data_IF_775713177123
#
_entry.id   IF_775713177123
#
_cell.length_a   1.000
_cell.length_b   1.000
_cell.length_c   1.000
_cell.angle_alpha   90.00
_cell.angle_beta   90.00
_cell.angle_gamma   90.00
#
_symmetry.space_group_name_H-M   'P 1'
#
loop_
_entity.id
_entity.type
_entity.pdbx_description
1 polymer ?
#
# COMPACT_ATOMS: atom_id res chain seq x y z
N UNK A 1 18.06 11.10 -11.70
CA UNK A 1 18.50 10.27 -12.47
C UNK A 1 18.58 10.58 -14.11
N UNK A 2 17.46 11.47 -14.15
CA UNK A 2 17.35 12.20 -15.06
C UNK A 2 18.55 12.92 -16.16
N UNK A 3 18.87 14.40 -15.19
CA UNK A 3 20.46 14.81 -15.38
C UNK A 3 21.43 13.83 -15.78
N UNK A 4 21.91 12.81 -15.40
CA UNK A 4 22.61 11.91 -15.58
C UNK A 4 22.25 10.69 -16.75
N UNK A 5 21.24 10.72 -17.10
CA UNK A 5 20.93 10.06 -18.58
C UNK A 5 20.63 10.92 -19.72
N UNK A 6 20.08 11.98 -19.35
CA UNK A 6 19.84 12.44 -20.99
C UNK A 6 18.29 12.43 -21.16
N UNK A 7 17.53 11.44 -20.27
CA UNK A 7 16.64 10.69 -20.46
C UNK A 7 15.38 11.42 -19.60
N UNK A 8 13.89 11.61 -19.87
CA UNK A 8 12.97 12.03 -19.27
C UNK A 8 12.28 11.02 -19.04
N UNK A 9 12.01 10.60 -17.57
CA UNK A 9 11.15 9.37 -17.48
C UNK A 9 9.31 10.08 -17.26
N UNK A 10 8.50 9.59 -17.26
CA UNK A 10 7.18 9.72 -17.35
C UNK A 10 6.58 9.34 -16.10
N UNK A 11 7.26 8.07 -15.02
CA UNK A 11 6.70 7.64 -14.02
C UNK A 11 7.92 7.16 -12.96
N UNK A 12 8.16 7.15 -11.82
CA UNK A 12 9.25 6.47 -10.95
C UNK A 12 8.00 5.29 -10.24
N UNK A 13 8.52 4.00 -10.33
CA UNK A 13 8.03 2.69 -9.89
C UNK A 13 9.63 2.85 -8.51
N UNK A 14 8.48 2.67 -7.23
CA UNK A 14 9.57 2.63 -5.98
C UNK A 14 8.98 1.46 -5.44
N UNK A 15 10.01 0.27 -5.08
CA UNK A 15 10.13 -1.18 -4.21
C UNK A 15 10.44 -1.16 -3.52
N UNK A 16 9.88 -1.14 -2.20
CA UNK A 16 9.99 -1.34 -0.76
C UNK A 16 11.08 -2.65 -0.51
N UNK A 17 12.55 -2.71 0.08
CA UNK A 17 12.81 -4.17 0.02
C UNK A 17 12.97 -4.78 1.21
N UNK A 18 12.30 -4.21 2.21
CA UNK A 18 11.25 -4.64 3.49
C UNK A 18 9.91 -5.45 3.40
N UNK A 19 8.90 -5.09 2.19
CA UNK A 19 7.95 -5.88 1.62
C UNK A 19 8.34 -6.53 0.51
N UNK A 20 9.03 -7.70 0.25
CA UNK A 20 9.38 -8.14 -0.65
C UNK A 20 8.84 -9.20 -1.49
N UNK A 21 7.54 -9.92 -0.79
CA UNK A 21 6.40 -10.65 -0.67
C UNK A 21 5.47 -10.12 -2.03
N UNK A 22 6.25 -9.76 -3.38
CA UNK A 22 5.43 -9.48 -4.96
C UNK A 22 5.95 -10.03 -5.85
N UNK A 23 5.02 -10.41 -6.49
CA UNK A 23 5.14 -10.83 -7.91
C UNK A 23 5.44 -9.83 -9.46
N UNK A 24 5.97 -10.24 -10.27
CA UNK A 24 6.07 -9.19 -11.34
C UNK A 24 4.63 -9.01 -11.74
N UNK A 25 3.32 -10.00 -11.93
CA UNK A 25 2.17 -9.51 -12.05
C UNK A 25 1.97 -8.01 -11.43
N UNK A 26 2.54 -8.59 -10.08
CA UNK A 26 1.82 -7.26 -9.04
C UNK A 26 2.07 -5.77 -9.28
N UNK A 27 3.52 -6.12 -9.93
CA UNK A 27 4.37 -4.49 -10.39
C UNK A 27 3.66 -4.09 -11.90
N UNK A 28 3.25 -5.13 -12.55
CA UNK A 28 2.75 -4.77 -14.19
C UNK A 28 1.16 -4.50 -13.78
N UNK A 29 0.36 -4.62 -12.95
CA UNK A 29 -0.88 -4.76 -12.67
C UNK A 29 -0.66 -2.94 -11.66
N UNK A 30 0.00 -2.64 -10.81
CA UNK A 30 0.16 -1.53 -10.36
C UNK A 30 0.36 -0.27 -11.53
N UNK A 31 1.14 -0.96 -12.29
CA UNK A 31 1.93 0.05 -13.69
C UNK A 31 0.69 0.05 -14.49
N UNK A 32 0.33 -0.92 -14.92
CA UNK A 32 -1.32 -0.64 -15.93
C UNK A 32 -2.37 0.06 -15.32
N UNK A 33 -2.52 0.25 -13.87
CA UNK A 33 -3.29 1.11 -13.75
C UNK A 33 -3.31 2.40 -13.35
N UNK A 34 -1.90 2.89 -13.73
CA UNK A 34 -1.31 4.11 -13.55
C UNK A 34 -1.37 4.70 -15.31
N UNK A 35 -1.29 3.85 -15.60
CA UNK A 35 -1.48 3.90 -17.39
C UNK A 35 -2.92 4.25 -17.74
N UNK A 36 -3.91 3.60 -17.32
CA UNK A 36 -5.08 3.53 -17.63
C UNK A 36 -6.01 4.95 -16.36
N UNK A 37 -5.29 5.34 -16.06
CA UNK A 37 -5.98 6.12 -14.70
C UNK A 37 -5.30 7.45 -14.55
N UNK A 38 -5.08 8.45 -15.79
CA UNK A 38 -4.01 9.42 -16.22
C UNK A 38 -4.74 10.45 -15.28
N UNK A 39 -5.08 10.42 -14.17
CA UNK A 39 -5.67 11.46 -13.30
C UNK A 39 -5.44 11.08 -11.99
N UNK A 40 -4.83 9.93 -11.44
CA UNK A 40 -4.07 9.80 -10.59
C UNK A 40 -3.11 9.98 -10.29
N UNK A 41 -2.38 10.56 -9.25
CA UNK A 41 -0.89 11.20 -9.10
C UNK A 41 -0.07 9.60 -8.62
N UNK A 42 -0.27 8.83 -7.89
CA UNK A 42 -0.03 7.76 -7.41
C UNK A 42 -0.83 6.40 -7.08
N UNK A 43 -0.35 5.21 -7.26
CA UNK A 43 -0.62 3.93 -7.02
C UNK A 43 -0.52 3.64 -6.24
N UNK A 44 -0.70 3.37 -5.01
CA UNK A 44 -0.08 2.34 -4.03
C UNK A 44 -0.46 1.00 -4.17
N UNK A 45 0.56 0.07 -3.77
CA UNK A 45 -0.03 -1.72 -3.41
C UNK A 45 -0.68 -1.46 -2.22
N UNK A 46 -1.85 -2.61 -2.06
CA UNK A 46 -2.15 -2.48 -0.59
C UNK A 46 -2.95 -4.00 -1.07
N UNK A 47 -3.54 -5.10 0.05
CA UNK A 47 -3.84 -5.89 0.94
C UNK A 47 -5.28 -5.56 1.62
N UNK A 48 -5.84 -6.57 0.46
CA UNK A 48 -7.36 -6.65 2.13
C UNK A 48 -7.27 -6.50 3.21
N UNK A 49 -7.58 -5.76 4.02
CA UNK A 49 -7.70 -5.27 5.66
C UNK A 49 -8.37 -6.61 6.30
N UNK A 50 -7.04 -6.99 7.37
CA UNK A 50 -7.59 -8.25 7.41
C UNK A 50 -8.91 -7.80 9.37
N UNK A 51 -8.19 -6.76 9.46
CA UNK A 51 -8.94 -5.56 10.83
C UNK A 51 -9.99 -4.78 9.54
N UNK A 52 -11.09 -4.03 10.77
CA UNK A 52 -11.78 -3.08 10.19
C UNK A 52 -12.27 -1.98 11.02
N UNK A 53 -12.22 -0.65 11.44
CA UNK A 53 -11.65 -0.09 12.01
C UNK A 53 -13.44 0.74 13.01
N UNK A 54 -14.31 0.33 11.84
CA UNK A 54 -15.40 0.06 12.34
C UNK A 54 -16.46 -1.24 12.75
N UNK A 55 -15.37 -1.96 12.99
CA UNK A 55 -15.85 -3.06 13.39
C UNK A 55 -15.03 -3.97 14.51
N UNK A 56 -13.75 -4.27 14.17
CA UNK A 56 -13.09 -4.92 15.27
C UNK A 56 -11.30 -4.33 15.25
N UNK A 57 -11.61 -2.67 15.11
CA UNK A 57 -10.35 -1.90 16.15
C UNK A 57 -10.68 -1.21 16.88
N UNK A 58 -9.76 -1.36 18.29
CA UNK A 58 -10.50 -0.33 19.01
C UNK A 58 -9.06 0.42 19.79
N UNK A 59 -9.13 1.73 20.18
CA UNK A 59 -8.03 2.61 20.60
C UNK A 59 -8.36 2.50 22.12
N UNK A 60 -7.23 2.24 22.71
CA UNK A 60 -7.87 2.29 24.86
C UNK A 60 -7.63 4.07 24.85
N UNK A 61 -8.94 4.57 25.97
CA UNK A 61 -8.57 5.56 26.02
C UNK A 61 -8.67 5.73 27.75
N UNK A 62 -7.35 6.24 28.22
CA UNK A 62 -7.49 5.92 29.61
C UNK A 62 -7.23 3.97 30.41
N UNK A 63 -8.43 4.07 30.91
CA UNK A 63 -8.31 2.01 31.31
C UNK A 63 -9.53 1.77 30.35
N UNK A 64 -10.50 1.91 29.46
CA UNK A 64 -11.23 1.43 28.53
C UNK A 64 -10.95 1.32 27.34
N UNK A 65 -11.21 0.95 26.21
CA UNK A 65 -11.41 0.62 25.05
C UNK A 65 -12.09 0.89 24.25
N UNK A 66 -12.30 1.86 23.27
CA UNK A 66 -13.78 2.25 22.45
C UNK A 66 -13.02 1.58 20.72
N UNK A 67 -13.80 1.83 19.83
CA UNK A 67 -13.99 1.20 18.80
C UNK A 67 -13.02 2.79 18.04
N UNK A 68 -12.38 2.09 17.07
CA UNK A 68 -11.52 3.50 16.14
C UNK A 68 -12.75 4.44 15.48
N UNK A 69 -13.56 4.31 15.13
CA UNK A 69 -14.54 4.77 13.99
C UNK A 69 -15.60 4.18 14.70
N UNK A 70 -16.83 4.98 15.44
CA UNK A 70 -17.96 4.87 16.07
C UNK A 70 -19.22 4.16 14.88
N UNK A 71 -19.72 3.25 15.33
CA UNK A 71 -20.82 2.18 14.34
C UNK A 71 -21.58 1.49 15.01
N UNK A 72 -22.58 1.55 14.34
CA UNK A 72 -23.68 0.27 14.67
C UNK A 72 -23.72 -1.16 14.26
N UNK A 73 -22.39 -1.44 13.44
CA UNK A 73 -22.35 -2.29 12.84
C UNK A 73 -22.03 -3.48 13.59
N UNK A 74 -23.11 -4.49 13.49
CA UNK A 74 -22.91 -5.80 14.06
C UNK A 74 -21.92 -7.15 13.51
N UNK A 75 -21.75 -7.08 12.61
CA UNK A 75 -20.88 -7.91 11.51
C UNK A 75 -19.91 -7.63 10.76
N UNK A 76 -18.90 -7.87 10.12
CA UNK A 76 -18.01 -7.27 9.25
C UNK A 76 -18.85 -6.88 7.65
N UNK A 77 -19.67 -7.71 7.70
CA UNK A 77 -20.61 -7.77 6.17
C UNK A 77 -21.08 -6.33 6.23
N UNK A 78 -21.35 -5.86 6.88
CA UNK A 78 -21.85 -4.38 6.61
C UNK A 78 -20.98 -2.97 7.01
N UNK A 79 -19.64 -3.29 6.93
CA UNK A 79 -18.82 -2.59 7.28
C UNK A 79 -18.55 -2.27 5.82
N UNK A 80 -18.02 -1.08 5.37
CA UNK A 80 -17.43 -0.70 4.24
C UNK A 80 -16.01 -1.62 3.92
N UNK A 81 -15.61 -1.89 2.79
CA UNK A 81 -14.44 -2.54 2.96
C UNK A 81 -13.31 -1.62 2.87
N UNK A 82 -12.20 -2.35 3.15
CA UNK A 82 -10.69 -1.23 3.88
C UNK A 82 -9.63 -1.95 3.02
N UNK A 83 -8.98 -1.38 2.89
CA UNK A 83 -7.18 -2.23 2.87
C UNK A 83 -6.09 -1.01 3.51
N UNK A 84 -5.28 -2.32 3.68
CA UNK A 84 -3.92 -2.25 4.68
C UNK A 84 -2.82 -1.74 3.36
N UNK A 85 -2.55 -0.41 3.61
CA UNK A 85 -1.44 -0.25 2.93
C UNK A 85 0.22 -1.05 3.07
N UNK A 86 0.59 -1.42 2.30
CA UNK A 86 1.53 -3.09 2.45
C UNK A 86 2.98 -2.43 2.03
N UNK A 87 2.85 -0.77 1.75
CA UNK A 87 4.30 -0.29 1.21
C UNK A 87 5.28 -0.80 0.21
N UNK A 88 4.40 -1.96 -0.63
CA UNK A 88 4.93 -2.65 -1.01
C UNK A 88 5.66 -2.35 -2.70
N UNK A 89 4.85 -1.29 -3.12
CA UNK A 89 5.01 -1.28 -4.46
C UNK A 89 3.95 0.80 -5.00
N UNK A 90 4.90 1.44 -5.66
CA UNK A 90 4.66 2.60 -5.25
C UNK A 90 4.97 3.68 -6.94
N UNK A 91 3.97 3.18 -7.62
CA UNK A 91 3.85 4.07 -8.70
C UNK A 91 3.30 5.87 -8.84
N UNK A 92 4.68 6.44 -8.91
CA UNK A 92 4.57 7.87 -9.11
C UNK A 92 4.89 8.22 -9.95
N UNK A 93 3.51 9.27 -10.61
CA UNK A 93 3.90 10.29 -11.77
C UNK A 93 4.96 11.20 -11.92
N UNK A 94 6.19 11.40 -12.49
CA UNK A 94 6.81 12.08 -12.73
C UNK A 94 6.16 13.80 -12.51
N UNK A 95 5.45 14.47 -12.83
CA UNK A 95 4.54 15.64 -13.32
C UNK A 95 4.35 16.10 -11.45
N UNK A 96 4.14 14.89 -10.41
CA UNK A 96 3.48 15.40 -9.37
C UNK A 96 5.23 15.52 -8.32
N UNK A 97 6.07 14.57 -8.78
CA UNK A 97 7.21 14.42 -8.02
C UNK A 97 8.27 15.72 -8.23
N UNK A 98 7.96 16.54 -9.77
CA UNK A 98 8.38 17.68 -10.55
C UNK A 98 8.12 18.92 -9.26
N UNK A 99 6.24 18.78 -9.32
CA UNK A 99 5.83 19.77 -9.18
C UNK A 99 5.62 20.06 -7.55
N UNK A 100 5.69 18.82 -6.72
CA UNK A 100 5.46 18.95 -5.28
C UNK A 100 7.21 18.86 -4.45
N UNK A 101 8.43 19.62 -4.62
CA UNK A 101 9.59 19.73 -3.67
C UNK A 101 9.56 18.94 -2.69
N UNK A 102 8.38 18.40 -2.12
CA UNK A 102 7.87 17.98 -0.51
C UNK A 102 6.66 17.05 -0.78
N UNK A 103 6.79 16.07 -0.94
CA UNK A 103 5.38 15.66 -1.52
C UNK A 103 4.99 14.92 -0.33
N UNK A 104 3.81 15.14 0.09
CA UNK A 104 2.93 14.45 1.06
C UNK A 104 1.92 13.59 0.21
N UNK A 105 2.44 12.07 0.22
CA UNK A 105 1.80 11.20 -1.28
C UNK A 105 0.34 11.13 -0.52
N UNK A 106 0.25 11.49 0.55
CA UNK A 106 -1.41 11.12 1.21
C UNK A 106 -2.43 11.98 0.60
N UNK A 107 -1.86 13.33 0.27
CA UNK A 107 -2.53 14.24 -0.15
C UNK A 107 -2.64 14.49 -1.06
N UNK A 108 -2.04 13.52 -2.25
CA UNK A 108 -2.43 13.43 -4.01
C UNK A 108 -3.67 13.02 -4.09
N UNK A 109 -4.20 12.83 -5.53
CA UNK A 109 -5.25 12.07 -5.94
C UNK A 109 -4.50 10.94 -6.05
N UNK A 110 -4.40 9.56 -5.18
CA UNK A 110 -4.47 7.99 -5.60
C UNK A 110 -5.19 7.47 -5.94
N UNK A 111 -4.51 5.85 -6.06
CA UNK A 111 -5.35 4.86 -6.27
C UNK A 111 -4.58 3.46 -5.83
N UNK A 112 -5.64 2.94 -5.86
CA UNK A 112 -4.77 1.06 -5.22
C UNK A 112 -4.76 0.24 -6.11
N UNK A 113 -3.65 -0.85 -6.15
CA UNK A 113 -3.52 -1.98 -6.64
C UNK A 113 -3.44 -3.08 -5.94
N UNK A 114 -4.24 -3.89 -5.71
CA UNK A 114 -4.75 -5.18 -4.83
C UNK A 114 -3.32 -5.74 -4.78
N UNK A 115 -3.07 -6.86 -3.94
CA UNK A 115 -1.80 -7.42 -3.81
C UNK A 115 -2.34 -8.78 -3.34
N UNK A 116 -1.65 -9.84 -2.89
CA UNK A 116 -2.18 -11.05 -2.27
C UNK A 116 -1.51 -10.69 -0.63
N UNK A 117 -2.95 -11.63 0.16
CA UNK A 117 -2.82 -10.64 1.80
C UNK A 117 -1.77 -10.60 2.27
N UNK A 118 -0.68 -11.75 1.91
CA UNK A 118 0.36 -12.05 2.57
C UNK A 118 1.72 -10.94 2.26
N UNK A 119 1.09 -10.26 1.02
CA UNK A 119 2.17 -8.92 0.93
C UNK A 119 2.00 -7.97 2.07
N UNK A 120 0.82 -7.86 3.19
CA UNK A 120 0.80 -6.75 4.13
C UNK A 120 2.44 -6.89 5.06
N UNK A 121 3.28 -8.82 4.96
CA UNK A 121 4.22 -8.46 6.08
C UNK A 121 5.46 -8.29 5.37
N UNK A 122 6.21 -7.14 6.36
CA UNK A 122 7.13 -6.30 6.46
C UNK A 122 8.69 -6.60 7.25
N UNK A 123 9.47 -6.35 6.53
CA UNK A 123 10.68 -7.43 7.63
C UNK A 123 11.03 -6.25 8.46
N UNK A 124 10.79 -5.72 9.65
CA UNK A 124 11.04 -5.24 10.95
C UNK A 124 11.89 -5.85 11.83
N UNK A 125 11.80 -7.76 12.09
CA UNK A 125 12.64 -8.12 12.74
C UNK A 125 13.04 -9.14 12.30
N UNK A 126 13.75 -10.00 12.76
CA UNK A 126 14.44 -11.38 12.41
C UNK A 126 13.30 -12.99 12.75
N UNK A 127 12.27 -12.21 12.91
CA UNK A 127 10.90 -13.16 12.72
C UNK A 127 10.29 -13.00 11.75
N UNK A 128 9.85 -11.48 11.71
CA UNK A 128 9.54 -11.47 10.40
C UNK A 128 10.33 -11.85 9.17
N UNK A 129 11.74 -12.01 9.13
CA UNK A 129 12.35 -12.62 8.04
C UNK A 129 12.27 -14.38 7.84
N UNK A 130 11.90 -14.68 8.74
CA UNK A 130 12.27 -16.10 9.29
C UNK A 130 10.46 -16.63 7.97
N UNK A 131 9.52 -15.87 8.90
CA UNK A 131 8.00 -16.12 8.45
C UNK A 131 8.23 -15.85 6.84
N UNK A 132 8.86 -14.84 6.45
CA UNK A 132 9.01 -14.34 4.62
C UNK A 132 9.67 -15.46 4.08
N UNK A 133 10.79 -15.87 4.50
CA UNK A 133 11.87 -16.69 3.92
C UNK A 133 10.57 -18.61 3.80
N UNK A 134 9.72 -18.77 4.92
CA UNK A 134 8.44 -19.68 5.03
C UNK A 134 7.77 -19.60 3.59
N UNK A 135 7.43 -18.10 3.36
CA UNK A 135 6.43 -18.12 2.63
C UNK A 135 6.70 -18.40 1.32
N UNK A 136 8.11 -17.42 0.73
CA UNK A 136 8.57 -17.46 -0.05
C UNK A 136 8.33 -18.81 -1.05
N UNK A 137 8.82 -19.84 -0.24
CA UNK A 137 9.37 -21.46 -0.89
C UNK A 137 7.47 -21.59 -0.94
N UNK A 138 6.85 -21.09 -0.96
CA UNK A 138 5.43 -21.32 -1.85
C UNK A 138 4.38 -20.32 -2.48
N UNK A 139 5.44 -19.29 -3.08
CA UNK A 139 4.95 -18.59 -3.88
C UNK A 139 5.40 -18.83 -5.27
#
# INVERSE_FOLDING_TARGET
>A
METRTGKQYDAMIDLDITSPLRTEQDIENAFAKAQEREDLQIIFSVCEARRNPWFNMFKIVGDHAEMVIESQFTGRQQAPEVYDVNASIYVIRRAFLVDNPDPILWHSKFGVSVMMDTGIIDIDSEHDYLLMEAIAQHL
#
